data_IF_475699644641
#
_entry.id   IF_475699644641
#
_cell.length_a   1.000
_cell.length_b   1.000
_cell.length_c   1.000
_cell.angle_alpha   90.00
_cell.angle_beta   90.00
_cell.angle_gamma   90.00
#
_symmetry.space_group_name_H-M   'P 1'
#
loop_
_entity.id
_entity.type
_entity.pdbx_description
1 polymer ?
#
# COMPACT_ATOMS: atom_id res chain seq x y z
N UNK A 1 1.74 17.90 -2.50
CA UNK A 1 0.82 19.12 -2.05
C UNK A 1 -0.37 18.31 -1.57
N UNK A 2 -0.86 18.36 -0.14
CA UNK A 2 -2.15 18.08 0.59
C UNK A 2 -3.32 18.78 -0.08
N UNK A 3 -3.35 19.67 -0.49
CA UNK A 3 -4.48 20.47 -0.99
C UNK A 3 -5.38 19.79 -2.67
N UNK A 4 -4.30 19.51 -3.09
CA UNK A 4 -4.65 18.41 -4.53
C UNK A 4 -4.71 17.50 -4.49
N UNK A 5 -5.03 16.54 -3.17
CA UNK A 5 -5.50 15.43 -3.27
C UNK A 5 -6.57 14.85 -3.24
N UNK A 6 -7.60 13.48 -3.80
CA UNK A 6 -8.23 13.29 -3.63
C UNK A 6 -9.04 12.62 -2.80
N UNK A 7 -9.34 13.57 -1.87
CA UNK A 7 -9.26 13.02 -0.19
C UNK A 7 -10.71 12.08 -0.69
N UNK A 8 -12.09 12.05 -0.97
CA UNK A 8 -12.60 11.74 -0.83
C UNK A 8 -13.20 10.10 -1.36
N UNK A 9 -11.90 10.20 -2.01
CA UNK A 9 -11.70 8.71 -2.54
C UNK A 9 -10.36 7.82 -1.94
N UNK A 10 -9.92 8.37 -0.56
CA UNK A 10 -8.94 7.72 -0.07
C UNK A 10 -9.25 6.93 1.07
N UNK A 11 -8.90 5.83 1.24
CA UNK A 11 -9.09 4.89 2.23
C UNK A 11 -8.00 5.26 2.90
N UNK A 12 -6.48 5.59 3.09
CA UNK A 12 -5.75 5.64 3.53
C UNK A 12 -4.55 6.64 2.36
N UNK A 13 -3.87 7.70 3.52
CA UNK A 13 -3.05 8.84 2.55
C UNK A 13 -1.44 7.83 2.17
N UNK A 14 -0.95 7.81 1.22
CA UNK A 14 0.17 7.17 0.41
C UNK A 14 1.07 8.27 0.11
N UNK A 15 2.37 8.10 0.41
CA UNK A 15 3.11 8.63 -0.82
C UNK A 15 4.99 8.10 -0.50
N UNK A 16 5.37 8.26 -1.59
CA UNK A 16 6.87 8.33 -1.84
C UNK A 16 7.42 9.59 -1.90
N UNK A 17 8.73 9.89 -0.66
CA UNK A 17 9.69 10.99 -0.20
C UNK A 17 10.14 11.00 -1.53
N UNK A 18 9.91 12.34 -2.34
CA UNK A 18 10.34 12.66 -3.85
C UNK A 18 12.32 12.81 -3.27
N UNK A 19 12.58 12.97 -2.05
CA UNK A 19 13.98 12.92 -1.67
C UNK A 19 14.60 11.78 -1.92
N UNK A 20 13.83 11.05 -0.88
CA UNK A 20 14.26 8.99 -1.10
C UNK A 20 13.22 8.42 -1.83
N UNK A 21 13.66 7.97 -3.12
CA UNK A 21 12.30 7.06 -3.77
C UNK A 21 12.44 5.44 -2.75
N UNK A 22 13.06 5.27 -2.22
CA UNK A 22 13.05 4.15 -1.25
C UNK A 22 12.44 4.24 -0.04
N UNK A 23 11.67 5.24 0.08
CA UNK A 23 11.18 5.63 1.42
C UNK A 23 9.36 6.04 0.95
N UNK A 24 8.27 5.75 1.64
CA UNK A 24 7.59 6.04 2.13
C UNK A 24 6.70 6.26 2.61
N UNK A 25 5.17 6.64 3.11
CA UNK A 25 4.64 6.96 4.05
C UNK A 25 3.02 6.18 3.97
N UNK A 26 2.68 5.76 4.71
CA UNK A 26 1.17 5.49 5.05
C UNK A 26 0.40 6.26 6.10
N UNK A 27 -0.55 6.74 6.02
CA UNK A 27 -1.26 6.65 6.62
C UNK A 27 -2.81 6.23 6.40
N UNK A 28 -3.26 6.51 7.90
CA UNK A 28 -4.77 5.59 7.92
C UNK A 28 -4.62 5.96 9.29
N UNK A 29 -6.66 6.44 8.61
CA UNK A 29 -7.55 6.70 9.77
C UNK A 29 -8.22 4.86 10.57
N UNK A 30 -7.67 5.00 11.78
CA UNK A 30 -8.04 3.65 12.57
C UNK A 30 -8.82 4.23 13.77
N UNK A 31 -10.02 3.40 14.29
CA UNK A 31 -11.01 3.70 15.81
C UNK A 31 -9.55 4.46 16.80
N UNK A 32 -8.38 3.75 16.60
CA UNK A 32 -7.49 4.34 17.57
C UNK A 32 -6.96 5.64 17.49
N UNK A 33 -7.11 6.23 16.58
CA UNK A 33 -6.43 7.57 15.88
C UNK A 33 -6.33 7.76 14.90
N UNK A 34 -5.58 8.83 14.34
CA UNK A 34 -4.47 8.65 13.10
C UNK A 34 -3.20 8.02 12.72
N UNK A 35 -2.90 7.12 12.73
CA UNK A 35 -1.51 5.99 12.34
C UNK A 35 -1.07 6.29 11.38
N UNK A 36 0.32 6.96 11.39
CA UNK A 36 1.07 6.73 10.02
C UNK A 36 2.57 6.11 10.51
N UNK A 37 2.54 5.17 9.30
CA UNK A 37 3.60 4.13 9.04
C UNK A 37 4.96 4.70 7.97
N UNK A 38 5.90 4.77 8.47
CA UNK A 38 6.94 4.52 7.38
C UNK A 38 7.07 3.36 6.86
N UNK A 39 7.51 2.97 5.15
CA UNK A 39 7.93 1.76 4.80
C UNK A 39 9.03 2.01 3.74
N UNK A 40 9.77 1.20 4.22
CA UNK A 40 10.80 1.07 2.94
C UNK A 40 10.73 0.31 1.79
N UNK A 41 11.00 0.64 0.85
CA UNK A 41 10.97 -0.13 -0.79
C UNK A 41 12.05 -0.51 -0.94
N UNK A 42 12.80 -1.41 -1.55
CA UNK A 42 13.82 -2.28 -2.25
C UNK A 42 14.46 -0.94 -3.16
N UNK A 43 16.02 -1.41 -3.27
CA UNK A 43 16.42 0.01 -3.85
C UNK A 43 16.36 -0.20 -5.50
N UNK A 44 16.43 -1.62 -5.25
CA UNK A 44 16.17 -1.85 -7.02
C UNK A 44 15.08 -2.79 -7.20
N UNK A 45 13.59 -2.30 -7.93
CA UNK A 45 12.90 -3.34 -7.82
C UNK A 45 12.61 -4.52 -8.59
N UNK A 46 13.02 -5.55 -7.72
CA UNK A 46 13.39 -7.12 -7.88
C UNK A 46 12.55 -6.93 -9.19
N UNK A 47 13.48 -7.47 -10.67
CA UNK A 47 12.57 -7.02 -11.58
C UNK A 47 11.84 -8.71 -11.94
N UNK A 48 11.10 -8.71 -11.50
CA UNK A 48 9.53 -9.35 -11.20
C UNK A 48 9.32 -9.47 -13.01
N UNK A 49 10.03 -10.24 -14.18
CA UNK A 49 9.24 -10.09 -15.07
C UNK A 49 8.00 -10.77 -15.37
N UNK A 50 7.27 -10.75 -14.66
CA UNK A 50 5.79 -10.91 -13.95
C UNK A 50 4.88 -10.51 -13.59
N UNK A 51 3.74 -10.15 -14.39
CA UNK A 51 2.74 -9.58 -13.27
C UNK A 51 2.58 -10.00 -11.96
N UNK A 52 2.54 -9.08 -10.97
CA UNK A 52 2.29 -8.95 -9.64
C UNK A 52 0.86 -8.22 -9.01
N UNK A 53 0.04 -9.34 -7.85
CA UNK A 53 -0.81 -8.53 -6.93
C UNK A 53 -0.30 -8.00 -5.89
N UNK A 54 -1.08 -6.40 -5.86
CA UNK A 54 -0.85 -6.29 -4.46
C UNK A 54 -1.81 -7.18 -3.21
N UNK A 55 -0.92 -7.28 -2.19
CA UNK A 55 -1.86 -7.92 -0.89
C UNK A 55 -2.87 -6.87 -0.08
N UNK A 56 -3.05 -5.16 -0.30
CA UNK A 56 -3.74 -4.41 -0.18
C UNK A 56 -5.21 -4.35 -0.87
N UNK A 57 -5.21 -4.26 -1.80
CA UNK A 57 -6.23 -3.95 -2.93
C UNK A 57 -6.50 -4.93 -3.71
N UNK A 58 -5.25 -5.92 -3.64
CA UNK A 58 -5.98 -7.43 -4.65
C UNK A 58 -5.63 -6.90 -6.16
N UNK A 59 -5.82 -5.87 -6.59
CA UNK A 59 -5.09 -5.58 -8.05
C UNK A 59 -3.98 -5.67 -8.51
N UNK A 60 -4.20 -6.69 -9.80
CA UNK A 60 -2.92 -7.39 -10.35
C UNK A 60 -2.27 -6.18 -11.32
N UNK A 61 -0.78 -5.66 -11.17
CA UNK A 61 -0.77 -4.74 -12.34
C UNK A 61 0.80 -5.74 -12.93
N UNK A 62 1.10 -4.57 -13.99
CA UNK A 62 2.21 -5.06 -14.60
C UNK A 62 3.63 -4.96 -14.15
N UNK A 63 4.27 -5.69 -14.91
CA UNK A 63 6.00 -5.68 -14.34
C UNK A 63 6.06 -4.39 -13.29
N UNK A 64 6.48 -4.19 -12.40
CA UNK A 64 7.13 -2.87 -11.46
C UNK A 64 5.48 -2.22 -10.87
N UNK A 65 4.82 -2.27 -11.09
CA UNK A 65 3.58 -2.14 -10.40
C UNK A 65 3.66 -2.46 -8.92
N UNK A 66 3.83 -3.65 -8.33
CA UNK A 66 3.56 -4.03 -7.09
C UNK A 66 5.07 -4.09 -6.79
N UNK A 67 5.30 -3.53 -4.78
CA UNK A 67 6.80 -3.87 -4.49
C UNK A 67 6.93 -4.47 -3.40
N UNK A 68 7.98 -5.11 -2.77
CA UNK A 68 7.50 -5.58 -1.14
C UNK A 68 8.26 -4.21 -0.40
N UNK A 69 7.22 -4.16 0.10
CA UNK A 69 7.42 -2.54 1.22
C UNK A 69 7.50 -3.48 2.93
N UNK A 70 8.52 -3.05 3.29
CA UNK A 70 8.80 -3.16 4.50
C UNK A 70 8.67 -2.09 5.31
N UNK A 71 7.84 -2.36 6.75
CA UNK A 71 7.92 -1.05 7.53
C UNK A 71 9.13 -1.60 9.02
N UNK A 72 9.87 -1.21 9.29
CA UNK A 72 11.06 -1.12 10.09
C UNK A 72 10.48 -1.28 11.71
N UNK A 73 11.12 -1.85 12.34
CA UNK A 73 10.43 -2.53 14.03
C UNK A 73 11.28 -2.94 14.88
N UNK A 74 11.06 -2.49 16.22
CA UNK A 74 12.59 -2.98 17.02
C UNK A 74 11.97 -3.68 18.35
N UNK A 75 12.08 -4.45 18.44
CA UNK A 75 11.90 -5.07 20.26
C UNK A 75 12.30 -5.42 21.04
N UNK A 76 13.08 -4.84 21.62
CA UNK A 76 14.02 -4.87 23.11
C UNK A 76 15.46 -4.93 21.73
N UNK A 77 16.37 -5.61 21.90
CA UNK A 77 17.26 -5.58 20.98
C UNK A 77 16.97 -6.12 19.43
N UNK A 78 15.86 -6.53 19.49
CA UNK A 78 15.88 -7.95 18.29
C UNK A 78 15.36 -6.11 17.23
N UNK A 79 16.05 -6.12 16.55
CA UNK A 79 15.27 -5.70 14.90
C UNK A 79 15.30 -6.10 13.96
N UNK A 80 13.58 -6.05 13.67
CA UNK A 80 12.93 -6.51 12.55
C UNK A 80 11.90 -5.82 11.54
N UNK A 81 11.18 -6.24 10.33
CA UNK A 81 10.80 -5.61 9.76
C UNK A 81 9.57 -6.08 9.35
N UNK A 82 8.27 -5.67 8.93
CA UNK A 82 7.21 -6.48 8.68
C UNK A 82 6.64 -5.95 7.23
N UNK A 83 7.17 -6.73 6.60
CA UNK A 83 7.16 -7.37 4.80
C UNK A 83 5.30 -7.24 4.67
N UNK A 84 4.89 -6.45 3.61
CA UNK A 84 3.84 -6.66 2.67
C UNK A 84 4.37 -6.45 1.42
N UNK A 85 3.41 -7.07 -0.09
CA UNK A 85 3.51 -6.65 -0.89
C UNK A 85 2.27 -5.53 -1.28
N UNK A 86 2.65 -4.22 -1.70
CA UNK A 86 2.15 -2.98 -2.35
C UNK A 86 2.18 -2.60 -3.39
N UNK A 87 1.19 -1.96 -3.86
CA UNK A 87 1.28 -1.05 -4.94
C UNK A 87 2.66 -0.03 -4.90
N UNK A 88 3.09 0.09 -6.36
CA UNK A 88 4.58 0.95 -6.15
C UNK A 88 4.57 2.43 -5.63
N UNK A 89 3.50 2.47 -6.28
CA UNK A 89 2.69 4.41 -5.85
C UNK A 89 2.00 4.83 -4.06
N UNK A 90 1.53 3.35 -4.13
CA UNK A 90 1.04 3.58 -3.11
C UNK A 90 -0.60 4.08 -3.27
N UNK A 91 -1.03 4.08 -4.16
CA UNK A 91 -2.34 4.57 -4.60
C UNK A 91 -3.30 3.14 -4.85
N UNK A 92 -3.80 2.27 -3.79
CA UNK A 92 -4.62 1.46 -3.90
C UNK A 92 -5.99 1.74 -3.73
N UNK A 93 -5.73 2.55 -3.18
CA UNK A 93 -7.46 3.37 -2.55
C UNK A 93 -7.94 4.10 -4.09
N UNK A 94 -7.03 4.03 -5.56
CA UNK A 94 -7.31 4.92 -6.49
C UNK A 94 -7.20 3.28 -7.63
N UNK A 95 -6.97 2.75 -7.58
CA UNK A 95 -6.52 1.35 -8.19
C UNK A 95 -8.10 0.22 -7.60
N UNK A 96 -8.21 0.22 -6.76
CA UNK A 96 -9.37 -0.79 -6.02
C UNK A 96 -10.79 -0.17 -6.88
N UNK A 97 -10.50 1.41 -6.69
CA UNK A 97 -11.84 1.88 -7.38
C UNK A 97 -11.93 1.80 -9.22
N UNK A 98 -10.49 1.46 -9.74
CA UNK A 98 -10.38 1.99 -11.81
C UNK A 98 -10.49 3.10 -11.80
N UNK A 99 -10.16 4.27 -10.56
CA UNK A 99 -9.60 5.79 -10.91
C UNK A 99 -8.29 6.13 -11.58
N UNK A 100 -7.65 4.94 -11.60
CA UNK A 100 -5.99 5.28 -11.98
C UNK A 100 -6.04 4.95 -13.95
N UNK A 101 -5.60 6.09 -14.23
CA UNK A 101 -5.19 6.16 -15.83
C UNK A 101 -5.24 4.43 -16.75
N UNK A 102 -5.23 4.29 -17.78
CA UNK A 102 -5.06 2.83 -18.44
C UNK A 102 -4.05 2.11 -18.20
N UNK A 103 -5.43 0.95 -17.20
CA UNK A 103 -5.24 -0.16 -16.99
C UNK A 103 -3.99 -1.26 -17.71
N UNK A 104 -2.49 -1.19 -17.08
CA UNK A 104 -1.72 -1.75 -17.69
C UNK A 104 -1.30 -3.27 -17.61
N UNK A 105 -2.70 -3.61 -16.32
CA UNK A 105 -2.68 -5.35 -16.03
C UNK A 105 -3.90 -5.43 -17.05
N UNK A 106 -4.11 -7.12 -16.95
CA UNK A 106 -4.74 -7.75 -17.07
C UNK A 106 -5.90 -7.54 -16.19
N UNK A 107 -7.29 -7.17 -15.88
CA UNK A 107 -8.09 -7.18 -14.90
C UNK A 107 -8.44 -8.66 -14.81
N UNK A 108 -7.81 -8.76 -13.65
CA UNK A 108 -8.02 -10.03 -12.72
C UNK A 108 -9.52 -9.97 -12.65
N UNK A 109 -10.69 -11.11 -13.12
CA UNK A 109 -11.71 -11.20 -13.01
C UNK A 109 -12.13 -10.67 -11.21
N UNK A 110 -11.92 -9.74 -10.86
CA UNK A 110 -12.84 -9.45 -9.23
C UNK A 110 -13.85 -9.97 -9.49
N UNK A 111 -14.52 -10.99 -8.69
CA UNK A 111 -16.01 -11.64 -8.74
C UNK A 111 -16.29 -10.72 -7.05
N UNK A 112 -15.97 -9.99 -6.66
CA UNK A 112 -16.51 -9.46 -5.22
C UNK A 112 -16.88 -7.92 -5.88
N UNK A 113 -18.24 -7.67 -5.15
CA UNK A 113 -18.47 -6.22 -5.98
C UNK A 113 -17.93 -5.05 -5.32
N UNK A 114 -17.71 -3.71 -5.85
CA UNK A 114 -17.34 -2.88 -5.18
C UNK A 114 -16.82 -2.65 -4.10
N UNK A 115 -17.93 -2.45 -2.92
CA UNK A 115 -18.29 -2.03 -2.27
C UNK A 115 -17.30 -3.32 -1.17
N UNK A 116 -17.02 -4.10 -1.62
CA UNK A 116 -16.44 -5.67 -1.09
C UNK A 116 -15.24 -5.53 -1.46
N UNK A 117 -14.87 -4.93 -2.68
CA UNK A 117 -13.52 -4.66 -2.83
C UNK A 117 -12.70 -3.45 -1.91
N UNK A 118 -13.48 -2.68 -1.33
CA UNK A 118 -13.25 -1.45 -0.81
C UNK A 118 -12.94 -1.83 0.68
N UNK A 119 -14.45 -2.75 1.43
CA UNK A 119 -13.90 -3.03 2.54
C UNK A 119 -13.02 -3.61 2.62
N UNK A 120 -11.93 -4.79 1.89
CA UNK A 120 -10.92 -5.56 1.96
C UNK A 120 -10.11 -4.93 2.01
N UNK A 121 -9.94 -3.68 1.42
CA UNK A 121 -8.35 -2.56 1.19
C UNK A 121 -8.32 -2.24 2.55
N UNK A 122 -9.82 -2.03 2.63
CA UNK A 122 -9.47 -0.95 4.63
C UNK A 122 -8.98 -2.17 5.68
N UNK A 123 -9.92 -3.31 5.68
CA UNK A 123 -9.34 -4.52 6.62
C UNK A 123 -7.62 -4.42 6.19
N UNK A 124 -7.29 -4.87 5.09
CA UNK A 124 -5.94 -5.66 4.81
C UNK A 124 -4.88 -4.47 5.50
N UNK A 125 -5.11 -2.75 5.15
CA UNK A 125 -4.06 -1.62 5.38
C UNK A 125 -4.26 -1.67 7.12
N UNK A 126 -5.52 -2.00 7.21
CA UNK A 126 -5.46 -1.35 9.13
C UNK A 126 -4.93 -2.68 9.59
N UNK A 127 -4.98 -3.87 9.52
CA UNK A 127 -4.49 -5.15 9.78
C UNK A 127 -3.04 -5.13 9.93
N UNK A 128 -2.29 -4.28 8.30
CA UNK A 128 -0.80 -4.30 8.72
C UNK A 128 -0.50 -2.95 9.30
N UNK A 129 -1.14 -1.76 9.13
CA UNK A 129 -0.49 -0.91 10.37
C UNK A 129 -0.55 -1.40 11.27
N UNK A 130 -1.91 -2.29 12.02
CA UNK A 130 -2.35 -2.19 13.79
C UNK A 130 -0.54 -3.46 13.95
N UNK A 131 -0.72 -4.19 12.80
CA UNK A 131 0.85 -5.14 13.40
C UNK A 131 1.73 -4.24 13.45
N UNK A 132 2.25 -2.60 12.86
CA UNK A 132 3.21 -2.34 13.03
C UNK A 132 3.32 -1.48 14.14
N UNK A 133 2.34 -0.81 14.67
CA UNK A 133 1.81 0.28 15.46
C UNK A 133 1.69 -0.68 17.19
N UNK A 134 1.42 -1.77 17.30
CA UNK A 134 1.67 -2.84 18.69
C UNK A 134 2.59 -2.80 18.96
N UNK A 135 4.10 -2.50 18.33
CA UNK A 135 5.36 -3.01 18.65
C UNK A 135 6.33 -1.76 19.22
N UNK A 136 5.32 -0.15 19.11
CA UNK A 136 6.58 0.52 20.00
C UNK A 136 6.57 0.34 21.09
#
# INVERSE_FOLDING_TARGET
>A
DLLSRPWPTLDFLGWIDPSTPMRGYLVVDLPEGLTGVRLRFPGNPASTRRTSMCALCHTTHAVGGVALVSAPHRRGDSAGSFGTYACADLACSLHVRGLTGPFHGVPARETLGFDSAVRRLRTNVAAFVRRVAREE
#
